data_IF_622683097554
#
_entry.id   IF_622683097554
#
_cell.length_a   1.000
_cell.length_b   1.000
_cell.length_c   1.000
_cell.angle_alpha   90.00
_cell.angle_beta   90.00
_cell.angle_gamma   90.00
#
_symmetry.space_group_name_H-M   'P 1'
#
loop_
_entity.id
_entity.type
_entity.pdbx_description
1 polymer ?
#
# COMPACT_ATOMS: atom_id res chain seq x y z
N UNK A 1 -8.22 -14.40 -31.76
CA UNK A 1 -8.00 -15.37 -30.76
C UNK A 1 -7.83 -14.11 -29.45
N UNK A 2 -8.77 -14.17 -28.68
CA UNK A 2 -8.34 -13.52 -27.22
C UNK A 2 -9.67 -13.92 -26.68
N UNK A 3 -10.04 -14.69 -26.50
CA UNK A 3 -11.97 -14.99 -25.86
C UNK A 3 -12.13 -14.34 -24.76
N UNK A 4 -12.93 -13.49 -24.32
CA UNK A 4 -13.04 -12.93 -22.72
C UNK A 4 -13.55 -13.87 -22.19
N UNK A 5 -12.64 -14.28 -21.09
CA UNK A 5 -12.88 -15.36 -20.66
C UNK A 5 -14.18 -15.20 -19.07
N UNK A 6 -14.85 -16.26 -19.30
CA UNK A 6 -16.03 -16.03 -18.09
C UNK A 6 -15.74 -15.95 -17.04
N UNK A 7 -14.77 -16.05 -16.49
CA UNK A 7 -13.77 -15.39 -15.23
C UNK A 7 -12.84 -14.37 -14.67
N UNK A 8 -12.83 -13.33 -15.87
CA UNK A 8 -12.31 -12.57 -15.86
C UNK A 8 -13.35 -10.90 -14.77
N UNK A 9 -12.54 -10.85 -13.49
CA UNK A 9 -13.36 -9.95 -12.90
C UNK A 9 -14.09 -8.48 -13.82
N UNK A 10 -15.43 -8.37 -13.66
CA UNK A 10 -15.96 -7.62 -14.00
C UNK A 10 -15.62 -6.19 -13.36
N UNK A 11 -14.98 -5.00 -13.73
CA UNK A 11 -14.48 -3.74 -12.98
C UNK A 11 -16.18 -3.21 -12.28
N UNK A 12 -15.58 -3.85 -11.06
CA UNK A 12 -16.52 -3.08 -9.93
C UNK A 12 -16.41 -1.78 -9.76
N UNK A 13 -17.56 -1.00 -9.21
CA UNK A 13 -17.47 0.61 -8.57
C UNK A 13 -16.76 0.76 -7.35
N UNK A 14 -15.78 0.10 -6.74
CA UNK A 14 -14.94 0.00 -5.98
C UNK A 14 -13.64 -0.16 -6.48
N UNK A 15 -13.34 -0.47 -8.03
CA UNK A 15 -12.09 0.12 -8.48
C UNK A 15 -11.93 1.32 -8.90
N UNK A 16 -12.74 2.25 -8.99
CA UNK A 16 -13.11 3.62 -8.64
C UNK A 16 -12.20 4.05 -7.59
N UNK A 17 -12.65 3.69 -6.22
CA UNK A 17 -11.95 3.87 -5.08
C UNK A 17 -10.32 3.44 -5.27
N UNK A 18 -10.17 2.96 -5.56
CA UNK A 18 -8.51 2.41 -6.25
C UNK A 18 -8.04 3.59 -6.29
N UNK A 19 -8.26 4.30 -7.41
CA UNK A 19 -7.33 5.62 -7.71
C UNK A 19 -7.36 6.71 -6.44
N UNK A 20 -8.27 6.30 -5.80
CA UNK A 20 -8.09 7.53 -4.42
C UNK A 20 -7.39 6.85 -3.29
N UNK A 21 -6.59 5.77 -3.42
CA UNK A 21 -5.71 4.89 -2.44
C UNK A 21 -4.13 5.59 -3.10
N UNK A 22 -3.23 6.08 -2.07
CA UNK A 22 -1.89 6.50 -2.17
C UNK A 22 -1.53 5.46 -2.73
N UNK A 23 -0.55 5.45 -4.22
CA UNK A 23 -0.07 4.59 -4.72
C UNK A 23 1.39 4.99 -4.08
N UNK A 24 1.97 5.86 -3.62
CA UNK A 24 3.32 6.18 -2.98
C UNK A 24 2.98 6.38 -1.49
N UNK A 25 4.39 5.97 -0.57
CA UNK A 25 4.06 6.41 0.77
C UNK A 25 4.19 8.32 1.02
N UNK A 26 4.49 9.25 -0.41
CA UNK A 26 4.91 10.50 -0.18
C UNK A 26 3.02 11.38 -0.63
N UNK A 27 2.53 10.25 -0.83
CA UNK A 27 0.94 10.62 -1.05
C UNK A 27 -0.19 10.64 -0.31
N UNK A 28 0.38 9.29 0.56
CA UNK A 28 -0.82 9.26 1.75
C UNK A 28 -0.24 10.25 2.78
N UNK A 29 -1.67 11.07 3.22
CA UNK A 29 -1.98 12.53 3.96
C UNK A 29 -1.99 11.82 5.76
N UNK A 30 -1.30 12.64 6.12
CA UNK A 30 -1.79 12.57 7.73
C UNK A 30 -0.25 11.25 8.13
N UNK A 31 -0.16 10.66 9.12
CA UNK A 31 0.75 10.31 9.95
C UNK A 31 2.36 10.19 9.73
N UNK A 32 2.47 11.39 9.57
CA UNK A 32 4.03 12.09 9.52
C UNK A 32 5.16 11.20 9.66
N UNK A 33 5.05 10.88 11.22
CA UNK A 33 6.02 10.26 11.61
C UNK A 33 6.52 8.59 11.46
N UNK A 34 5.29 8.01 11.36
CA UNK A 34 5.39 6.48 10.96
C UNK A 34 5.22 6.23 9.15
N UNK A 35 4.99 7.28 8.88
CA UNK A 35 5.81 7.47 7.32
C UNK A 35 7.41 7.58 7.19
N UNK A 36 7.68 8.32 7.91
CA UNK A 36 9.15 9.01 8.57
C UNK A 36 9.87 7.45 8.45
N UNK A 37 9.52 7.06 9.70
CA UNK A 37 9.78 5.81 10.29
C UNK A 37 9.85 4.59 9.03
N UNK A 38 8.67 4.43 8.76
CA UNK A 38 8.86 2.79 7.20
C UNK A 38 9.69 3.66 6.19
N UNK A 39 9.96 4.85 5.65
CA UNK A 39 11.25 5.55 4.80
C UNK A 39 12.58 4.96 4.94
N UNK A 40 12.60 4.92 6.36
CA UNK A 40 13.96 4.90 6.86
C UNK A 40 14.33 3.22 6.56
N UNK A 41 13.07 2.18 7.41
CA UNK A 41 13.60 0.53 7.08
C UNK A 41 13.28 0.49 5.38
N UNK A 42 13.00 0.48 4.93
CA UNK A 42 12.60 0.86 3.13
C UNK A 42 14.04 0.75 2.62
N UNK A 43 14.40 2.02 3.01
CA UNK A 43 16.00 2.59 2.13
C UNK A 43 17.14 1.55 2.91
N UNK A 44 16.87 1.19 4.21
CA UNK A 44 18.07 0.30 4.80
C UNK A 44 17.93 -0.85 4.21
N UNK A 45 16.47 -1.55 3.75
CA UNK A 45 16.59 -2.61 3.24
C UNK A 45 17.10 -2.36 2.01
N UNK A 46 16.26 -1.53 0.90
CA UNK A 46 17.12 -1.42 -0.23
C UNK A 46 18.40 -1.15 -0.41
N UNK A 47 19.01 -0.69 0.76
CA UNK A 47 20.17 -0.67 0.39
C UNK A 47 21.37 -1.89 1.06
N UNK A 48 21.15 -3.09 1.63
CA UNK A 48 21.43 -4.14 1.88
C UNK A 48 20.86 -4.89 0.59
N UNK A 49 19.94 -4.61 -0.21
CA UNK A 49 19.52 -5.49 -1.08
C UNK A 49 18.59 -6.75 -0.47
N UNK A 50 18.27 -6.55 0.39
CA UNK A 50 17.04 -7.51 0.84
C UNK A 50 15.84 -7.36 1.17
N UNK A 51 15.37 -8.15 1.34
CA UNK A 51 13.56 -7.77 1.92
C UNK A 51 13.40 -6.75 3.27
N UNK A 52 13.06 -6.13 3.44
CA UNK A 52 12.15 -5.50 4.75
C UNK A 52 12.08 -6.38 5.61
N UNK A 53 12.58 -6.28 6.77
CA UNK A 53 12.19 -6.89 8.04
C UNK A 53 10.49 -6.37 8.12
N UNK A 54 10.23 -8.07 9.00
CA UNK A 54 8.46 -7.41 9.54
C UNK A 54 7.60 -6.14 9.91
N UNK A 55 7.20 -5.79 9.33
CA UNK A 55 6.19 -4.99 10.07
C UNK A 55 4.87 -4.57 10.58
N UNK A 56 4.56 -4.48 11.67
CA UNK A 56 3.11 -4.53 12.96
C UNK A 56 2.55 -3.02 12.27
N UNK A 57 1.51 -3.07 11.65
CA UNK A 57 0.39 -1.65 12.14
C UNK A 57 -0.70 -1.86 12.64
N UNK A 58 -0.49 -1.20 14.11
CA UNK A 58 -1.39 -0.85 15.57
C UNK A 58 -1.93 -0.04 15.61
N UNK A 59 -3.15 0.18 15.61
CA UNK A 59 -4.09 1.44 16.55
C UNK A 59 -5.10 1.05 16.17
N UNK A 60 -6.07 1.93 16.36
CA UNK A 60 -7.94 2.20 15.96
C UNK A 60 -8.01 2.22 14.58
N UNK A 61 -9.12 1.99 14.47
CA UNK A 61 -10.22 1.80 13.31
C UNK A 61 -10.06 3.33 11.92
N UNK A 62 -9.95 3.33 10.87
CA UNK A 62 -9.66 4.57 10.35
C UNK A 62 -8.46 5.50 9.71
N UNK A 63 -7.39 4.92 10.75
CA UNK A 63 -5.71 4.97 10.74
C UNK A 63 -5.08 5.03 9.33
N UNK A 64 -5.60 4.43 8.27
CA UNK A 64 -5.02 3.68 7.33
C UNK A 64 -4.27 2.49 7.27
N UNK A 65 -4.00 1.96 7.83
CA UNK A 65 -3.27 0.51 8.31
C UNK A 65 -2.80 -0.14 7.50
N UNK A 66 -3.88 -0.50 6.59
CA UNK A 66 -4.59 -1.38 5.32
C UNK A 66 -3.62 -0.54 4.19
N UNK A 67 -4.21 0.78 4.06
CA UNK A 67 -3.36 1.41 2.63
C UNK A 67 -2.06 1.46 2.94
N UNK A 68 -1.58 1.57 3.89
CA UNK A 68 -0.09 1.93 3.99
C UNK A 68 1.07 0.37 4.27
N UNK A 69 0.17 -0.73 4.19
CA UNK A 69 0.52 -2.16 4.02
C UNK A 69 0.07 -2.76 2.74
N UNK A 70 -0.24 -1.86 1.50
CA UNK A 70 -0.61 -2.26 -0.04
C UNK A 70 0.80 -1.88 -0.69
#
# INVERSE_FOLDING_TARGET
MNENRLIDPEKRGEDIDTSLRPQTLDEFVGQAQARANLKVFIEAAKKRGEALDHVLFVGPPGLGKTTLAQ
#
